data_IF_188567834528
#
_entry.id   IF_188567834528
#
_cell.length_a   1.000
_cell.length_b   1.000
_cell.length_c   1.000
_cell.angle_alpha   90.00
_cell.angle_beta   90.00
_cell.angle_gamma   90.00
#
_symmetry.space_group_name_H-M   'P 1'
#
loop_
_entity.id
_entity.type
_entity.pdbx_description
1 polymer ?
#
# COMPACT_ATOMS: atom_id res chain seq x y z
N UNK A 1 14.15 -8.58 -12.46
CA UNK A 1 13.86 -7.95 -12.24
C UNK A 1 12.96 -9.54 -11.51
N UNK A 2 12.81 -10.01 -10.12
CA UNK A 2 11.87 -10.93 -9.60
C UNK A 2 10.44 -11.37 -10.10
N UNK A 3 9.65 -12.52 -10.63
CA UNK A 3 8.39 -12.61 -10.48
C UNK A 3 7.53 -11.76 -9.18
N UNK A 4 8.60 -12.55 -8.28
CA UNK A 4 7.47 -12.10 -7.21
C UNK A 4 7.46 -10.63 -6.63
N UNK A 5 8.33 -9.80 -7.07
CA UNK A 5 8.03 -8.31 -7.22
C UNK A 5 6.39 -7.38 -8.07
N UNK A 6 6.77 -8.78 -9.66
CA UNK A 6 5.79 -7.75 -9.92
C UNK A 6 4.11 -8.90 -9.44
N UNK A 7 4.15 -9.72 -8.55
CA UNK A 7 3.23 -10.44 -8.06
C UNK A 7 2.85 -9.48 -6.66
N UNK A 8 3.38 -8.76 -6.48
CA UNK A 8 3.49 -7.55 -5.26
C UNK A 8 2.55 -6.35 -5.48
N UNK A 9 3.13 -6.24 -6.91
CA UNK A 9 2.74 -5.07 -7.36
C UNK A 9 0.94 -5.05 -7.96
N UNK A 10 1.21 -6.24 -8.78
CA UNK A 10 -0.38 -6.75 -8.87
C UNK A 10 -1.57 -6.42 -7.93
N UNK A 11 -0.83 -7.10 -6.63
CA UNK A 11 -1.51 -7.12 -5.20
C UNK A 11 -2.05 -5.49 -4.89
N UNK A 12 -1.36 -4.83 -5.55
CA UNK A 12 -0.68 -3.08 -4.78
C UNK A 12 -2.40 -2.22 -6.13
N UNK A 13 -2.02 -3.28 -7.49
CA UNK A 13 -3.48 -2.64 -8.21
C UNK A 13 -4.58 -3.35 -7.88
N UNK A 14 -4.90 -4.29 -6.93
CA UNK A 14 -5.64 -4.67 -6.83
C UNK A 14 -6.58 -3.98 -5.44
N UNK A 15 -5.46 -3.65 -4.48
CA UNK A 15 -6.22 -2.51 -3.73
C UNK A 15 -5.97 -0.95 -4.14
N UNK A 16 -5.36 -1.08 -5.03
CA UNK A 16 -5.65 0.98 -5.66
C UNK A 16 -7.12 0.70 -6.19
N UNK A 17 -7.65 -0.47 -7.27
CA UNK A 17 -8.99 -0.48 -7.69
C UNK A 17 -10.14 -0.69 -6.34
N UNK A 18 -9.60 -0.77 -5.77
CA UNK A 18 -10.82 -0.88 -4.52
C UNK A 18 -10.70 0.67 -4.09
N UNK A 19 -9.17 1.04 -3.24
CA UNK A 19 -8.97 2.45 -3.03
C UNK A 19 -9.89 3.60 -3.50
N UNK A 20 -9.72 3.24 -5.37
CA UNK A 20 -10.25 4.28 -6.28
C UNK A 20 -12.08 4.70 -6.50
N UNK A 21 -12.25 3.43 -6.29
CA UNK A 21 -14.23 3.73 -5.80
C UNK A 21 -14.56 4.23 -4.91
N UNK A 22 -13.99 4.57 -4.08
CA UNK A 22 -14.17 5.72 -2.88
C UNK A 22 -14.03 6.33 -3.20
N UNK A 23 -15.05 7.61 -2.61
CA UNK A 23 -14.81 9.41 -3.16
C UNK A 23 -14.07 9.71 -2.44
N UNK A 24 -13.40 10.75 -3.11
CA UNK A 24 -11.97 11.29 -2.58
C UNK A 24 -12.38 11.70 -1.38
N UNK A 25 -13.64 12.49 -1.03
CA UNK A 25 -13.59 12.82 0.39
C UNK A 25 -13.49 11.86 1.74
N UNK A 26 -13.89 10.62 1.03
CA UNK A 26 -13.73 9.79 2.31
C UNK A 26 -13.50 8.58 2.33
N UNK A 27 -12.29 8.80 0.77
CA UNK A 27 -10.84 8.23 0.84
C UNK A 27 -9.88 8.35 1.50
N UNK A 28 -8.87 7.25 2.42
CA UNK A 28 -7.66 7.04 3.26
C UNK A 28 -6.84 8.13 1.97
N UNK A 29 -5.69 8.48 2.89
CA UNK A 29 -4.55 8.37 2.28
C UNK A 29 -4.16 7.07 1.16
N UNK A 30 -3.53 7.51 0.25
CA UNK A 30 -2.62 5.89 -0.20
C UNK A 30 -1.62 5.30 0.61
N UNK A 31 -2.08 4.09 1.23
CA UNK A 31 -1.50 3.31 2.13
C UNK A 31 0.17 2.91 2.01
N UNK A 32 0.54 3.60 3.21
CA UNK A 32 2.63 3.27 3.03
C UNK A 32 2.90 1.80 2.89
N UNK A 33 2.08 1.15 2.81
CA UNK A 33 2.49 -0.74 2.48
C UNK A 33 3.08 -0.47 0.90
N UNK A 34 2.05 0.34 -0.43
CA UNK A 34 2.16 0.30 -1.11
C UNK A 34 3.45 0.90 -2.12
N UNK A 35 4.32 1.63 -0.93
CA UNK A 35 5.60 2.11 -1.28
C UNK A 35 6.96 1.14 -1.73
N UNK A 36 6.76 -0.17 -0.97
CA UNK A 36 7.57 -0.97 -1.23
C UNK A 36 7.54 -1.75 -2.62
N UNK A 37 6.56 -2.62 -2.87
CA UNK A 37 6.35 -2.79 -4.31
C UNK A 37 6.14 -1.66 -5.46
N UNK A 38 6.02 -0.62 -5.20
CA UNK A 38 6.27 0.15 -6.28
C UNK A 38 7.45 0.46 -6.90
N UNK A 39 8.43 0.76 -5.57
CA UNK A 39 9.70 0.75 -5.72
C UNK A 39 10.90 0.00 -6.37
N UNK A 40 10.48 -1.79 -5.60
CA UNK A 40 10.52 -3.12 -6.03
C UNK A 40 10.55 -3.07 -7.96
N UNK A 41 9.71 -2.49 -8.13
CA UNK A 41 9.21 -2.36 -9.90
C UNK A 41 9.30 -1.24 -11.13
N UNK A 42 10.31 -0.39 -10.13
CA UNK A 42 10.37 0.69 -10.54
C UNK A 42 11.45 1.00 -12.09
N UNK A 43 11.87 0.09 -12.19
CA UNK A 43 13.22 -0.18 -12.94
C UNK A 43 12.61 -1.37 -14.10
N UNK A 44 11.40 -1.74 -13.82
CA UNK A 44 11.20 -3.04 -14.43
C UNK A 44 10.00 -2.06 -16.22
N UNK A 45 10.53 -3.00 -17.33
CA UNK A 45 9.92 -2.34 -18.57
C UNK A 45 9.23 -3.31 -19.17
N UNK A 46 9.22 -3.98 -18.32
CA UNK A 46 8.24 -5.63 -18.88
C UNK A 46 6.48 -4.74 -19.29
N UNK A 47 5.96 -4.82 -20.07
CA UNK A 47 4.24 -4.46 -20.15
C UNK A 47 3.44 -4.91 -19.08
N UNK A 48 2.68 -3.67 -18.31
CA UNK A 48 1.77 -4.86 -17.44
C UNK A 48 0.38 -5.18 -18.03
N UNK A 49 -0.50 -5.88 -17.53
CA UNK A 49 -1.81 -6.56 -17.79
C UNK A 49 -2.79 -5.04 -18.13
N UNK A 50 -3.47 -4.97 -19.15
CA UNK A 50 -4.33 -4.18 -19.72
C UNK A 50 -5.55 -3.70 -18.74
N UNK A 51 -5.94 -4.47 -18.04
CA UNK A 51 -6.88 -3.98 -17.03
C UNK A 51 -6.39 -3.08 -15.62
N UNK A 52 -4.96 -3.20 -15.57
CA UNK A 52 -4.19 -1.98 -14.57
C UNK A 52 -3.86 -1.04 -15.62
N UNK A 53 -3.18 -1.09 -16.73
CA UNK A 53 -3.02 0.28 -17.44
C UNK A 53 -4.63 1.45 -17.43
N UNK A 54 -5.44 0.42 -17.65
CA UNK A 54 -6.61 1.20 -17.67
C UNK A 54 -6.96 1.98 -16.26
N UNK A 55 -6.44 1.20 -14.96
CA UNK A 55 -7.12 1.94 -13.61
C UNK A 55 -6.15 2.54 -13.68
N UNK A 56 -5.20 2.99 -14.08
CA UNK A 56 -4.34 3.93 -13.79
C UNK A 56 -4.28 5.26 -15.29
N UNK A 57 -5.05 4.92 -15.45
CA UNK A 57 -5.45 5.66 -17.09
C UNK A 57 -4.12 6.18 -17.76
N UNK A 58 -2.89 4.73 -18.16
CA UNK A 58 -2.34 4.89 -18.34
C UNK A 58 -2.86 3.94 -20.13
N UNK A 59 -1.36 4.03 -21.01
CA UNK A 59 -1.65 3.93 -22.20
C UNK A 59 -1.27 2.33 -22.44
N UNK A 60 -2.38 1.32 -23.10
CA UNK A 60 -2.33 -0.12 -23.45
C UNK A 60 -0.37 -0.42 -23.66
N UNK A 61 -0.52 -1.23 -22.85
CA UNK A 61 0.91 -1.73 -22.44
C UNK A 61 1.62 -0.95 -22.28
N UNK A 62 1.47 0.02 -20.89
CA UNK A 62 2.26 0.50 -20.45
C UNK A 62 2.96 -0.55 -19.24
N UNK A 63 4.36 0.07 -19.15
CA UNK A 63 5.44 -1.21 -18.27
C UNK A 63 5.09 -0.75 -16.91
N UNK A 64 5.55 -1.65 -16.05
CA UNK A 64 5.45 -1.68 -14.28
C UNK A 64 6.36 -0.40 -14.21
N UNK A 65 7.50 -0.37 -14.85
CA UNK A 65 7.73 0.95 -14.45
C UNK A 65 6.93 2.58 -14.58
N UNK A 66 6.17 2.46 -15.47
CA UNK A 66 5.68 3.16 -15.64
C UNK A 66 4.29 3.54 -14.79
N UNK A 67 3.39 2.44 -14.51
CA UNK A 67 2.68 1.66 -13.22
C UNK A 67 3.70 2.43 -11.46
N UNK A 68 4.35 1.74 -11.60
CA UNK A 68 4.92 2.24 -10.12
C UNK A 68 5.17 3.64 -9.61
N UNK A 69 5.15 4.16 -11.31
CA UNK A 69 6.13 5.78 -10.97
C UNK A 69 4.28 6.78 -10.80
N UNK A 70 3.17 6.13 -11.36
CA UNK A 70 2.01 6.63 -11.07
C UNK A 70 1.28 6.44 -9.71
N UNK A 71 1.98 5.00 -9.00
CA UNK A 71 1.47 4.76 -7.54
C UNK A 71 2.48 5.75 -6.64
N UNK A 72 3.66 5.79 -7.30
CA UNK A 72 4.49 6.66 -6.48
C UNK A 72 4.27 8.27 -6.34
N UNK A 73 3.78 8.82 -7.06
CA UNK A 73 3.18 10.22 -7.22
C UNK A 73 2.10 10.18 -5.81
N UNK A 74 1.54 9.27 -5.68
CA UNK A 74 0.16 9.51 -4.97
C UNK A 74 1.17 9.90 -3.59
N UNK A 75 2.21 9.81 -3.27
CA UNK A 75 2.46 10.37 -1.95
C UNK A 75 3.90 11.54 -2.18
N UNK A 76 3.64 11.93 -2.82
CA UNK A 76 4.59 13.57 -3.59
C UNK A 76 3.90 14.33 -2.36
N UNK A 77 2.29 14.47 -2.35
CA UNK A 77 1.86 15.97 -1.63
C UNK A 77 1.53 14.94 -0.48
N UNK A 78 1.61 13.67 0.22
CA UNK A 78 0.85 13.15 1.22
C UNK A 78 1.20 13.49 2.24
N UNK A 79 0.68 13.79 3.21
CA UNK A 79 1.18 14.44 4.53
C UNK A 79 0.67 13.36 6.02
N UNK A 80 0.02 12.73 5.76
CA UNK A 80 -0.46 11.92 6.84
C UNK A 80 -0.28 10.57 6.29
N UNK A 81 -0.77 9.67 6.95
CA UNK A 81 -0.63 7.61 6.78
C UNK A 81 -1.92 7.64 7.10
N UNK A 82 -2.12 6.22 6.31
CA UNK A 82 -3.70 5.53 6.10
C UNK A 82 -3.03 4.60 7.75
N UNK A 83 -3.76 4.19 8.66
CA UNK A 83 -4.17 3.67 9.44
C UNK A 83 -4.81 2.00 8.88
N UNK A 84 -3.92 0.91 9.51
CA UNK A 84 -4.17 -0.52 8.96
C UNK A 84 -5.94 -0.90 9.09
N UNK A 85 -6.55 0.07 10.25
CA UNK A 85 -8.04 -0.31 10.04
C UNK A 85 -8.45 1.18 9.45
N UNK A 86 -8.50 1.73 8.84
CA UNK A 86 -8.85 2.99 7.95
C UNK A 86 -8.46 2.95 6.31
N UNK A 87 -8.56 2.11 5.74
CA UNK A 87 -8.26 1.73 4.43
C UNK A 87 -9.65 0.85 3.92
N UNK A 88 -10.47 1.23 2.61
CA UNK A 88 -10.12 2.51 2.38
C UNK A 88 -10.21 3.45 2.45
N UNK A 89 -11.55 3.86 3.21
CA UNK A 89 -12.19 4.63 4.11
C UNK A 89 -11.66 5.44 5.04
N UNK A 90 -11.42 6.71 4.92
CA UNK A 90 -11.02 7.43 6.62
C UNK A 90 -11.86 7.06 7.56
N UNK A 91 -11.41 6.53 8.55
CA UNK A 91 -11.92 6.15 9.82
C UNK A 91 -12.83 7.24 10.39
N UNK A 92 -13.97 7.42 10.50
CA UNK A 92 -14.94 8.36 11.78
C UNK A 92 -13.87 8.14 12.77
N UNK A 93 -13.61 9.34 13.48
CA UNK A 93 -12.49 9.41 14.30
C UNK A 93 -13.01 8.94 15.51
N UNK A 94 -13.33 7.47 16.15
CA UNK A 94 -13.37 6.83 17.18
C UNK A 94 -12.06 6.49 17.62
N UNK A 95 -11.89 7.20 18.95
CA UNK A 95 -10.81 7.66 19.59
C UNK A 95 -10.39 5.72 19.89
N UNK A 96 -9.72 4.87 19.38
CA UNK A 96 -9.84 3.04 19.87
C UNK A 96 -8.13 3.17 19.94
N UNK A 97 -7.92 3.46 21.26
CA UNK A 97 -7.09 2.72 22.00
C UNK A 97 -6.23 1.92 21.25
N UNK A 98 -4.91 2.67 21.92
CA UNK A 98 -3.38 2.24 21.38
C UNK A 98 -3.69 1.35 22.26
N UNK A 99 -3.89 0.17 21.67
CA UNK A 99 -3.72 -1.18 22.40
C UNK A 99 -2.07 -0.58 23.51
N UNK A 100 -2.44 -0.39 24.83
CA UNK A 100 -1.19 -0.24 25.85
C UNK A 100 -0.66 -1.75 25.76
N UNK A 101 0.99 -1.83 25.09
CA UNK A 101 1.57 -3.04 24.74
C UNK A 101 2.45 -3.01 26.64
N UNK A 102 1.21 -3.59 27.69
CA UNK A 102 2.18 -3.37 28.55
C UNK A 102 3.37 -4.67 28.83
N UNK A 103 4.45 -4.62 29.19
CA UNK A 103 5.60 -5.82 28.80
C UNK A 103 4.80 -6.22 29.82
N UNK A 104 4.52 -7.59 29.27
CA UNK A 104 4.76 -9.23 29.98
C UNK A 104 5.94 -9.28 30.95
N UNK A 105 5.43 -9.08 32.52
CA UNK A 105 7.18 -9.86 32.98
C UNK A 105 7.44 -10.59 32.50
N UNK A 106 9.04 -10.06 32.06
CA UNK A 106 9.80 -11.32 31.64
C UNK A 106 9.78 -12.81 32.70
N UNK A 107 9.42 -13.97 31.95
CA UNK A 107 9.44 -15.40 32.80
C UNK A 107 10.49 -15.66 32.51
N UNK A 108 11.74 -15.08 33.49
CA UNK A 108 13.10 -14.93 33.88
C UNK A 108 13.08 -16.29 34.94
N UNK A 109 12.38 -17.00 34.83
CA UNK A 109 11.92 -18.46 35.48
C UNK A 109 12.89 -19.46 35.17
N UNK A 110 13.36 -19.00 33.73
CA UNK A 110 14.37 -19.85 32.99
C UNK A 110 15.55 -20.79 33.36
N UNK A 111 16.08 -19.85 34.05
CA UNK A 111 17.62 -19.43 34.58
C UNK A 111 17.24 -19.21 36.05
N UNK A 112 17.56 -20.59 37.02
CA UNK A 112 17.65 -20.43 38.46
C UNK A 112 19.03 -21.54 38.42
N UNK A 113 19.85 -21.20 39.23
CA UNK A 113 21.08 -21.82 39.60
C UNK A 113 21.19 -22.76 40.23
#
# INVERSE_FOLDING_TARGET
>A
MHQAARLEFERVMEEFARWQVVPEGERSPAPAWWWGPAMAVLDDNEPMDCAWCAELGLNERSSFAEGARSILALFVEQTSLTGPQQFPNKAEGGEHAVRELHPQPSDDSAFQP
#
